data_IF_635483340433
#
_entry.id   IF_635483340433
#
_cell.length_a   1.000
_cell.length_b   1.000
_cell.length_c   1.000
_cell.angle_alpha   90.00
_cell.angle_beta   90.00
_cell.angle_gamma   90.00
#
_symmetry.space_group_name_H-M   'P 1'
#
loop_
_entity.id
_entity.type
_entity.pdbx_description
1 polymer ?
#
# COMPACT_ATOMS: atom_id res chain seq x y z
N UNK A 1 9.26 22.44 1.64
CA UNK A 1 9.89 21.84 2.87
C UNK A 1 8.76 21.51 3.08
N UNK A 2 8.89 20.18 4.23
CA UNK A 2 7.92 20.07 5.14
C UNK A 2 8.53 19.39 6.91
N UNK A 3 7.36 19.24 7.61
CA UNK A 3 7.92 18.77 8.80
C UNK A 3 6.81 17.47 9.25
N UNK A 4 7.12 16.52 9.42
CA UNK A 4 6.49 15.13 9.59
C UNK A 4 7.11 15.34 11.29
N UNK A 5 5.86 14.22 11.59
CA UNK A 5 5.79 13.54 12.99
C UNK A 5 5.62 11.55 12.80
N UNK A 6 6.24 11.44 13.33
CA UNK A 6 6.39 9.52 13.71
C UNK A 6 6.02 9.02 14.93
N UNK A 7 5.33 8.48 15.20
CA UNK A 7 4.96 7.75 16.18
C UNK A 7 4.77 5.97 16.41
N UNK A 8 6.49 5.46 16.65
CA UNK A 8 6.24 4.21 16.29
C UNK A 8 6.02 3.33 17.71
N UNK A 9 5.12 2.31 18.10
CA UNK A 9 4.95 1.57 19.19
C UNK A 9 5.67 0.15 18.87
N UNK A 10 6.43 -0.72 19.42
CA UNK A 10 6.89 -1.77 18.99
C UNK A 10 6.63 -2.81 20.21
N UNK A 11 6.01 -3.70 20.20
CA UNK A 11 6.14 -4.81 21.47
C UNK A 11 6.02 -6.19 20.88
N UNK A 12 7.21 -6.60 20.80
CA UNK A 12 8.03 -7.70 19.92
C UNK A 12 8.55 -8.82 20.94
N UNK A 13 8.03 -9.95 21.51
CA UNK A 13 8.33 -10.47 21.70
C UNK A 13 9.66 -11.31 20.98
N UNK A 14 10.85 -11.68 21.68
CA UNK A 14 11.93 -12.32 20.95
C UNK A 14 11.84 -13.41 20.68
N UNK A 15 12.07 -13.77 19.72
CA UNK A 15 11.79 -15.55 18.88
C UNK A 15 12.68 -15.87 17.76
N UNK A 16 13.48 -16.81 17.96
CA UNK A 16 14.43 -16.87 16.69
C UNK A 16 13.99 -16.95 15.75
N UNK A 17 13.07 -17.15 14.93
CA UNK A 17 12.22 -17.35 13.66
C UNK A 17 11.20 -17.20 13.23
N UNK A 18 10.19 -16.96 14.41
CA UNK A 18 8.62 -16.33 14.40
C UNK A 18 8.47 -14.87 15.02
N UNK A 19 8.00 -14.03 15.06
CA UNK A 19 7.31 -13.17 15.91
C UNK A 19 6.17 -13.18 16.78
N UNK A 20 6.56 -13.16 17.59
CA UNK A 20 5.04 -12.37 18.34
C UNK A 20 4.41 -11.10 18.82
N UNK A 21 3.76 -10.84 19.03
CA UNK A 21 4.16 -9.21 19.60
C UNK A 21 2.85 -8.53 18.62
N UNK A 22 3.28 -6.93 18.32
CA UNK A 22 2.13 -5.64 17.85
C UNK A 22 3.52 -4.60 17.36
N UNK A 23 3.17 -3.94 16.33
CA UNK A 23 3.55 -2.72 16.13
C UNK A 23 2.96 -2.17 15.26
N UNK A 24 2.79 -0.66 16.01
CA UNK A 24 1.62 0.19 15.96
C UNK A 24 2.24 1.65 15.43
N UNK A 25 1.87 2.26 14.12
CA UNK A 25 2.50 3.47 14.01
C UNK A 25 1.76 4.29 13.45
N UNK A 26 1.60 5.70 13.79
CA UNK A 26 1.53 6.87 13.44
C UNK A 26 2.28 7.79 12.51
N UNK A 27 2.08 8.04 11.83
CA UNK A 27 2.32 9.17 10.97
C UNK A 27 1.71 10.30 10.31
N UNK A 28 1.94 12.27 10.57
CA UNK A 28 1.67 12.87 10.31
C UNK A 28 2.55 13.91 9.84
N UNK A 29 2.28 14.61 8.46
CA UNK A 29 3.15 15.22 7.27
C UNK A 29 2.66 16.30 7.42
N UNK A 30 3.08 17.62 7.09
CA UNK A 30 2.27 18.97 6.90
C UNK A 30 3.60 19.45 6.20
N UNK A 31 3.02 19.63 4.40
CA UNK A 31 4.10 20.26 3.72
C UNK A 31 3.82 21.98 3.41
N UNK A 32 4.47 22.84 3.15
CA UNK A 32 4.62 24.09 3.09
C UNK A 32 4.31 24.76 4.71
N UNK A 33 4.40 24.25 5.39
CA UNK A 33 4.48 24.88 6.79
C UNK A 33 4.96 25.62 7.07
N UNK A 34 6.36 25.87 6.87
CA UNK A 34 6.94 27.05 6.90
C UNK A 34 7.08 28.22 6.27
N UNK A 35 5.97 28.30 4.68
CA UNK A 35 6.07 28.64 4.07
C UNK A 35 5.17 29.70 4.53
N UNK A 36 3.56 29.20 4.98
CA UNK A 36 2.81 29.27 5.56
C UNK A 36 2.05 30.30 6.92
N UNK A 37 3.60 30.29 7.58
CA UNK A 37 3.56 31.34 8.22
C UNK A 37 3.99 32.92 7.96
N UNK A 38 4.42 32.72 6.94
CA UNK A 38 4.54 33.95 6.30
C UNK A 38 3.59 34.78 5.10
N UNK A 39 3.13 35.57 5.84
CA UNK A 39 2.38 36.65 4.63
C UNK A 39 2.10 36.69 2.94
N UNK A 40 1.22 36.93 2.69
CA UNK A 40 1.49 36.22 1.07
C UNK A 40 2.17 37.14 0.30
N UNK A 41 2.58 38.86 0.78
CA UNK A 41 3.47 39.41 0.21
C UNK A 41 4.85 39.35 0.25
N UNK A 42 4.66 38.73 1.59
CA UNK A 42 6.27 37.95 1.53
C UNK A 42 6.98 36.34 1.12
N UNK A 43 5.24 35.99 0.63
CA UNK A 43 6.01 34.85 0.17
C UNK A 43 5.97 35.49 -1.74
N UNK A 44 5.72 36.14 -2.00
CA UNK A 44 6.03 36.86 -3.59
C UNK A 44 7.33 37.48 -3.65
N UNK A 45 8.57 37.95 -2.22
CA UNK A 45 9.46 38.14 -2.54
C UNK A 45 10.38 37.01 -2.49
N UNK A 46 9.68 36.40 -1.54
CA UNK A 46 10.62 34.84 -1.86
C UNK A 46 10.85 33.90 -3.29
N UNK A 47 9.46 34.23 -3.85
CA UNK A 47 9.00 33.59 -5.33
C UNK A 47 9.96 34.09 -5.93
N UNK A 48 9.93 35.54 -6.03
CA UNK A 48 11.34 36.51 -6.99
C UNK A 48 12.40 36.91 -6.98
N UNK A 49 12.76 36.51 -5.80
CA UNK A 49 14.24 36.56 -5.15
C UNK A 49 14.59 34.89 -5.55
N UNK A 50 14.23 33.34 -5.18
CA UNK A 50 14.46 32.49 -5.87
C UNK A 50 14.27 32.23 -7.55
N UNK A 51 13.38 33.10 -8.15
CA UNK A 51 12.98 32.83 -9.47
C UNK A 51 14.00 33.23 -10.05
N UNK A 52 15.28 32.99 -10.00
CA UNK A 52 15.90 33.16 -11.39
C UNK A 52 15.89 32.11 -13.15
N UNK A 53 14.28 32.40 -13.42
CA UNK A 53 13.53 32.17 -14.57
C UNK A 53 12.80 30.09 -14.32
N UNK A 54 13.13 29.64 -13.28
CA UNK A 54 12.10 28.31 -12.84
C UNK A 54 10.52 28.92 -11.97
N UNK A 55 9.62 28.23 -12.81
CA UNK A 55 8.37 28.55 -11.67
C UNK A 55 8.45 27.72 -10.58
N UNK A 56 8.54 27.65 -9.62
CA UNK A 56 8.93 26.96 -8.41
C UNK A 56 7.47 26.90 -8.26
N UNK A 57 7.05 25.22 -7.95
CA UNK A 57 5.63 25.02 -7.65
C UNK A 57 5.73 24.84 -5.81
N UNK A 58 5.21 25.73 -5.51
CA UNK A 58 4.89 25.04 -3.35
C UNK A 58 3.60 24.29 -3.21
N UNK A 59 4.21 22.94 -2.74
CA UNK A 59 2.97 21.89 -2.26
C UNK A 59 2.61 22.11 -1.16
N UNK A 60 1.25 22.82 -0.69
CA UNK A 60 0.15 22.53 0.38
C UNK A 60 -0.23 21.88 1.06
N UNK A 61 0.34 20.83 1.79
CA UNK A 61 -0.47 18.92 2.09
C UNK A 61 -0.40 18.91 3.16
N UNK A 62 -0.98 18.04 3.73
CA UNK A 62 -1.46 17.41 5.14
C UNK A 62 -1.50 15.92 4.81
N UNK A 63 -0.40 15.19 4.98
CA UNK A 63 -0.37 13.72 4.92
C UNK A 63 -0.77 12.92 6.46
N UNK A 64 -1.76 12.29 6.73
CA UNK A 64 -1.87 10.85 7.61
C UNK A 64 -1.22 9.61 7.44
N UNK A 65 -0.56 8.89 8.07
CA UNK A 65 -0.83 7.26 7.64
C UNK A 65 -0.55 6.74 9.05
N UNK A 66 -1.29 5.37 8.66
CA UNK A 66 -1.84 4.41 10.10
C UNK A 66 -1.45 3.38 9.55
N UNK A 67 -0.04 2.21 10.64
CA UNK A 67 0.11 1.39 10.24
C UNK A 67 0.32 0.40 12.13
N UNK A 68 -0.50 -0.68 11.21
CA UNK A 68 -0.91 -1.60 12.68
C UNK A 68 -0.59 -3.20 11.78
N UNK A 69 0.44 -3.57 12.51
CA UNK A 69 0.79 -5.18 12.41
C UNK A 69 0.83 -5.65 13.79
N UNK A 70 0.19 -6.96 13.75
CA UNK A 70 -0.09 -8.23 14.84
C UNK A 70 0.36 -9.96 14.61
N UNK A 71 1.11 -10.14 15.06
CA UNK A 71 2.08 -11.37 15.03
C UNK A 71 1.68 -11.54 16.13
N UNK A 72 0.67 -13.34 15.75
CA UNK A 72 0.53 -14.21 16.73
C UNK A 72 1.02 -15.48 16.44
N UNK A 73 1.55 -16.28 17.23
CA UNK A 73 1.93 -17.90 17.39
C UNK A 73 1.08 -18.58 17.34
N UNK A 74 0.75 -19.94 17.05
CA UNK A 74 -0.34 -20.97 17.24
C UNK A 74 0.11 -22.58 17.71
N UNK A 75 -0.48 -22.77 18.14
CA UNK A 75 -0.25 -23.89 18.48
C UNK A 75 0.95 -24.61 20.12
N UNK A 76 0.60 -25.33 20.58
CA UNK A 76 1.56 -25.87 21.75
C UNK A 76 2.98 -25.30 21.24
N UNK A 77 3.55 -26.27 20.25
CA UNK A 77 4.71 -26.47 19.64
C UNK A 77 5.70 -24.98 18.95
N UNK A 78 4.31 -24.07 18.83
CA UNK A 78 4.89 -22.55 17.93
C UNK A 78 5.60 -22.22 16.57
N UNK A 79 5.07 -23.84 15.78
CA UNK A 79 5.44 -24.04 14.27
C UNK A 79 4.56 -22.93 13.46
N UNK A 80 3.77 -22.53 13.74
CA UNK A 80 2.96 -21.66 12.59
C UNK A 80 2.26 -20.03 13.71
N UNK A 81 2.25 -19.63 12.58
CA UNK A 81 1.88 -17.72 13.21
C UNK A 81 0.55 -17.67 12.19
N UNK A 82 0.18 -16.44 12.71
CA UNK A 82 -0.78 -16.00 11.83
C UNK A 82 -0.31 -14.39 12.37
N UNK A 83 0.16 -13.84 11.20
CA UNK A 83 0.64 -12.49 10.83
C UNK A 83 -1.02 -11.70 10.15
N UNK A 84 -1.30 -10.61 10.63
CA UNK A 84 -1.69 -9.56 10.04
C UNK A 84 -1.32 -8.02 9.99
N UNK A 85 -1.71 -7.30 9.02
CA UNK A 85 -1.35 -6.37 8.61
C UNK A 85 -2.67 -5.61 8.48
N UNK A 86 -2.30 -4.20 8.89
CA UNK A 86 -3.81 -3.18 8.12
C UNK A 86 -2.76 -1.71 7.90
N UNK A 87 -3.21 -1.09 6.79
CA UNK A 87 -2.57 0.58 6.57
C UNK A 87 -4.02 0.65 6.43
N UNK A 88 -3.78 1.88 6.81
CA UNK A 88 -4.38 3.67 6.40
C UNK A 88 -3.77 4.82 6.31
N UNK A 89 -4.41 5.79 4.85
CA UNK A 89 -3.75 7.11 5.18
C UNK A 89 -4.89 7.59 4.11
N UNK A 90 -4.40 9.02 4.49
CA UNK A 90 -4.96 10.13 3.66
C UNK A 90 -4.33 11.06 3.69
N UNK A 91 -4.19 12.25 2.60
CA UNK A 91 -3.20 12.79 1.58
C UNK A 91 -4.15 14.08 1.33
N UNK A 92 -3.78 15.25 2.03
CA UNK A 92 -4.87 16.41 1.43
C UNK A 92 -4.23 17.70 0.98
N UNK A 93 -3.93 17.85 -0.17
CA UNK A 93 -3.53 19.18 -0.84
C UNK A 93 -4.79 20.39 -0.42
N UNK A 94 -4.40 21.41 -0.52
CA UNK A 94 -5.21 22.68 0.00
C UNK A 94 -4.38 23.96 -0.04
N UNK A 95 -4.49 25.01 -0.54
CA UNK A 95 -4.37 26.06 -1.04
C UNK A 95 -5.29 26.24 -2.66
N UNK A 96 -5.42 27.52 -3.05
CA UNK A 96 -5.61 27.95 -4.87
C UNK A 96 -6.08 26.63 -5.13
N UNK A 97 -6.91 27.17 -6.25
CA UNK A 97 -7.74 25.67 -7.22
C UNK A 97 -6.29 25.30 -8.05
N UNK A 98 -5.22 26.16 -8.62
CA UNK A 98 -4.09 25.18 -9.38
C UNK A 98 -3.21 24.34 -8.23
N UNK A 99 -3.45 24.82 -6.80
CA UNK A 99 -2.56 23.96 -5.99
C UNK A 99 -2.68 22.53 -5.23
N UNK A 100 -4.18 22.45 -5.74
CA UNK A 100 -4.83 21.11 -5.19
C UNK A 100 -3.67 19.78 -5.60
N UNK A 101 -2.54 19.85 -6.12
CA UNK A 101 -1.99 18.56 -6.11
C UNK A 101 -1.50 18.20 -5.20
N UNK A 102 -0.92 16.99 -5.15
CA UNK A 102 0.00 16.44 -4.05
C UNK A 102 1.49 16.08 -4.95
N UNK A 103 2.41 16.72 -4.58
CA UNK A 103 3.73 15.52 -4.69
C UNK A 103 3.46 14.39 -5.23
N UNK A 104 4.17 13.89 -6.17
CA UNK A 104 3.90 12.58 -6.55
C UNK A 104 4.45 11.50 -5.68
N UNK A 105 5.26 11.85 -4.83
CA UNK A 105 5.86 10.86 -3.87
C UNK A 105 5.04 10.86 -2.54
N UNK A 106 4.30 11.68 -2.14
CA UNK A 106 2.99 11.84 -1.29
C UNK A 106 2.23 11.73 -1.41
N UNK A 107 1.53 11.11 -2.71
CA UNK A 107 0.66 10.29 -2.98
C UNK A 107 0.53 8.66 -2.56
N UNK A 108 -0.44 8.08 -2.29
CA UNK A 108 -0.17 6.20 -1.99
C UNK A 108 -0.18 5.45 -3.07
N UNK A 109 0.11 4.64 -3.19
CA UNK A 109 -0.13 3.28 -4.28
C UNK A 109 0.13 2.31 -3.42
N UNK A 110 -0.42 0.88 -3.77
CA UNK A 110 -1.17 -0.08 -3.61
C UNK A 110 -0.64 -1.24 -4.89
N UNK A 111 -0.24 -2.07 -4.18
CA UNK A 111 0.38 -3.32 -5.59
C UNK A 111 1.69 -3.81 -4.91
N UNK A 112 1.96 -5.00 -5.47
CA UNK A 112 3.55 -5.49 -5.42
C UNK A 112 3.86 -6.75 -4.24
N UNK A 113 4.75 -6.94 -4.18
CA UNK A 113 5.12 -7.70 -3.31
C UNK A 113 5.08 -7.97 -1.45
N UNK A 114 5.41 -6.65 -0.94
CA UNK A 114 5.13 -6.45 0.22
C UNK A 114 3.31 -5.75 0.47
N UNK A 115 2.63 -5.03 -0.68
CA UNK A 115 1.34 -4.88 -0.72
C UNK A 115 0.31 -5.97 -1.11
N UNK A 116 -0.93 -5.76 -2.02
CA UNK A 116 -1.35 -6.59 -2.28
C UNK A 116 -1.05 -7.26 -3.29
N UNK A 117 -0.31 -8.38 -3.71
CA UNK A 117 0.60 -9.32 -4.39
C UNK A 117 0.06 -9.60 -5.26
N UNK A 118 -1.48 -10.09 -5.82
CA UNK A 118 -1.67 -10.16 -7.15
C UNK A 118 -2.07 -9.15 -7.66
N UNK A 119 -1.55 -7.96 -7.70
CA UNK A 119 -1.25 -6.96 -8.83
C UNK A 119 0.44 -6.50 -9.03
N UNK A 120 1.11 -5.95 -9.92
CA UNK A 120 2.09 -5.69 -9.96
C UNK A 120 2.36 -4.70 -9.10
N UNK A 121 3.68 -4.28 -9.09
CA UNK A 121 4.24 -2.75 -7.65
C UNK A 121 3.06 -1.19 -8.78
N UNK A 122 2.30 -0.81 -7.47
CA UNK A 122 2.20 0.70 -7.81
C UNK A 122 0.93 0.59 -9.01
N UNK A 123 0.52 -0.96 -9.20
CA UNK A 123 -0.83 -0.62 -10.56
C UNK A 123 -2.15 -1.30 -10.14
N UNK A 124 -2.35 -1.10 -8.83
CA UNK A 124 -4.06 -1.44 -7.99
C UNK A 124 -4.50 0.12 -8.03
N UNK A 125 -5.92 0.07 -8.50
CA UNK A 125 -6.70 1.24 -8.18
C UNK A 125 -6.24 2.56 -9.60
N UNK A 126 -6.73 3.93 -8.91
CA UNK A 126 -7.46 4.17 -8.32
C UNK A 126 -9.10 3.74 -8.00
N UNK A 127 -9.73 3.47 -6.77
CA UNK A 127 -11.67 2.59 -7.34
C UNK A 127 -11.39 1.66 -7.73
N UNK A 128 -12.55 1.69 -8.55
CA UNK A 128 -12.75 0.95 -9.73
C UNK A 128 -12.28 1.08 -11.61
N UNK A 129 -11.54 2.03 -11.17
CA UNK A 129 -10.55 2.71 -12.87
C UNK A 129 -10.09 1.45 -13.56
N UNK A 130 -10.44 1.83 -14.88
CA UNK A 130 -9.63 0.95 -15.64
C UNK A 130 -8.71 1.05 -16.35
N UNK A 131 -7.24 1.29 -16.44
CA UNK A 131 -5.85 1.44 -16.80
C UNK A 131 -6.24 1.08 -17.97
N UNK A 132 -5.57 1.76 -19.02
CA UNK A 132 -5.81 1.81 -20.29
C UNK A 132 -4.21 0.63 -20.91
N UNK A 133 -3.24 1.43 -19.71
CA UNK A 133 -2.00 0.40 -19.60
C UNK A 133 -1.49 -0.07 -18.68
N UNK A 134 -0.99 -1.34 -18.59
CA UNK A 134 -0.26 -1.75 -17.13
C UNK A 134 0.72 -1.16 -17.20
N UNK A 135 1.69 -0.43 -17.61
CA UNK A 135 3.12 0.67 -16.96
C UNK A 135 2.45 1.29 -16.92
N UNK A 136 1.19 2.10 -16.05
CA UNK A 136 1.28 3.31 -16.23
C UNK A 136 1.08 2.80 -14.35
N UNK A 137 1.69 3.58 -13.66
CA UNK A 137 1.99 4.18 -12.16
C UNK A 137 0.09 4.76 -11.46
N UNK A 138 -0.51 4.10 -10.38
CA UNK A 138 -2.10 4.38 -10.15
C UNK A 138 -1.92 4.89 -8.68
N UNK A 139 -1.62 6.16 -8.60
CA UNK A 139 -1.41 6.81 -7.74
C UNK A 139 -2.98 7.34 -6.40
N UNK A 140 -2.96 7.43 -5.57
CA UNK A 140 -4.24 7.64 -4.60
C UNK A 140 -4.17 8.95 -3.38
N UNK A 141 -4.54 9.63 -3.46
CA UNK A 141 -4.88 10.56 -1.98
C UNK A 141 -5.10 9.62 -0.84
N UNK A 142 -6.00 8.33 -0.75
CA UNK A 142 -6.42 7.61 0.28
C UNK A 142 -6.24 6.80 0.15
N UNK A 143 -5.64 5.75 1.39
CA UNK A 143 -5.26 4.43 0.52
C UNK A 143 -5.94 3.66 2.40
N UNK A 144 -6.73 1.96 1.98
CA UNK A 144 -6.89 1.49 2.88
C UNK A 144 -6.39 -0.07 2.09
N UNK A 145 -5.55 -0.58 3.21
CA UNK A 145 -4.46 -2.02 2.67
C UNK A 145 -4.79 -3.16 4.17
N UNK A 146 -5.25 -4.31 3.96
CA UNK A 146 -4.95 -5.02 4.93
C UNK A 146 -4.34 -6.62 3.98
N UNK A 147 -4.12 -7.24 5.10
CA UNK A 147 -3.53 -8.48 4.70
C UNK A 147 -3.62 -9.42 5.90
N UNK A 148 -3.57 -10.73 5.63
CA UNK A 148 -3.47 -11.87 6.78
C UNK A 148 -3.18 -13.10 6.22
N UNK A 149 -1.58 -13.62 6.61
CA UNK A 149 -0.41 -14.53 6.20
C UNK A 149 -0.69 -15.80 7.32
N UNK A 150 -1.50 -17.09 7.02
CA UNK A 150 -1.04 -17.94 8.09
C UNK A 150 0.74 -18.37 7.64
N UNK A 151 1.38 -18.63 8.50
CA UNK A 151 2.88 -19.12 8.39
C UNK A 151 3.02 -20.33 8.64
N UNK A 152 4.28 -21.61 8.24
CA UNK A 152 3.78 -22.33 8.97
C UNK A 152 5.30 -23.27 8.94
N UNK A 153 6.02 -23.94 9.55
CA UNK A 153 7.35 -24.73 9.19
C UNK A 153 6.89 -25.73 8.37
N UNK A 154 7.69 -26.13 7.14
CA UNK A 154 7.80 -27.10 6.61
C UNK A 154 9.03 -27.35 6.64
N UNK A 155 10.52 -27.77 6.20
CA UNK A 155 11.07 -28.60 6.69
C UNK A 155 12.40 -28.13 5.97
N UNK A 156 13.90 -28.36 6.90
CA UNK A 156 14.91 -27.51 6.72
C UNK A 156 15.50 -28.57 5.34
N UNK A 157 16.27 -27.31 4.63
CA UNK A 157 16.75 -27.42 3.39
C UNK A 157 17.43 -26.21 3.06
N UNK A 158 18.99 -26.53 4.31
CA UNK A 158 20.00 -25.56 3.68
C UNK A 158 19.41 -24.43 4.49
N UNK A 159 18.92 -24.58 5.22
CA UNK A 159 18.31 -23.69 6.35
C UNK A 159 16.55 -24.14 6.52
N UNK A 160 15.71 -22.91 7.16
CA UNK A 160 14.44 -23.55 7.18
C UNK A 160 13.65 -23.26 6.33
N UNK A 161 12.61 -24.04 5.96
CA UNK A 161 11.75 -23.78 4.84
C UNK A 161 10.73 -23.52 5.59
N UNK A 162 9.80 -22.27 5.56
CA UNK A 162 8.45 -21.73 6.06
C UNK A 162 7.24 -21.80 4.71
N UNK A 163 6.13 -22.19 4.56
CA UNK A 163 5.13 -22.27 3.87
C UNK A 163 4.30 -20.72 4.51
N UNK A 164 3.74 -20.34 3.38
CA UNK A 164 2.36 -19.53 4.09
C UNK A 164 1.33 -19.58 2.64
N UNK A 165 0.24 -19.20 3.26
CA UNK A 165 -1.27 -18.78 2.48
C UNK A 165 -1.33 -17.60 3.18
N UNK A 166 -2.08 -16.51 1.70
CA UNK A 166 -2.23 -15.06 2.28
C UNK A 166 -3.36 -14.91 1.10
N UNK A 167 -3.97 -13.51 2.57
CA UNK A 167 -5.28 -13.10 1.74
C UNK A 167 -4.63 -11.66 2.07
N UNK A 168 -4.49 -10.65 0.89
CA UNK A 168 -4.68 -9.41 0.63
C UNK A 168 -5.58 -8.70 0.22
N UNK A 169 -6.26 -7.49 0.99
CA UNK A 169 -7.61 -6.64 0.35
C UNK A 169 -6.98 -5.24 0.38
N UNK A 170 -7.29 -4.23 -0.34
CA UNK A 170 -6.99 -2.99 -0.70
C UNK A 170 -7.41 -2.02 -1.61
N UNK A 171 -6.92 -0.53 -1.51
CA UNK A 171 -7.15 0.21 -2.55
C UNK A 171 -6.39 1.54 -2.58
N UNK A 172 -6.25 2.56 -3.14
CA UNK A 172 -6.31 3.69 -3.33
C UNK A 172 -7.36 4.03 -3.94
N UNK A 173 -7.76 5.83 -3.27
CA UNK A 173 -8.51 6.52 -4.09
C UNK A 173 -8.07 7.86 -4.47
N UNK A 174 -9.08 8.61 -5.43
CA UNK A 174 -9.17 9.86 -5.19
C UNK A 174 -9.31 10.50 -3.93
N UNK A 175 -9.37 11.75 -3.56
CA UNK A 175 -10.66 12.78 -3.01
C UNK A 175 -11.20 13.82 -3.75
N UNK A 176 -11.99 13.85 -3.97
CA UNK A 176 -13.19 14.90 -5.33
C UNK A 176 -12.60 15.70 -5.86
N UNK A 177 -11.29 16.47 -5.20
CA UNK A 177 -11.15 17.88 -5.24
C UNK A 177 -9.84 17.79 -6.24
N UNK A 178 -10.44 18.76 -7.44
CA UNK A 178 -9.74 18.75 -8.19
C UNK A 178 -10.02 17.37 -9.37
N UNK A 179 -10.88 16.44 -9.13
CA UNK A 179 -10.60 15.20 -9.88
C UNK A 179 -12.17 15.03 -10.05
N UNK A 180 -12.57 14.80 -11.68
CA UNK A 180 -13.64 14.84 -12.65
C UNK A 180 -13.91 13.73 -12.40
N UNK A 181 -13.54 12.17 -12.66
CA UNK A 181 -13.47 10.79 -12.56
C UNK A 181 -14.30 10.12 -11.63
N UNK A 182 -15.68 9.62 -11.44
CA UNK A 182 -16.11 9.52 -10.37
C UNK A 182 -15.47 7.39 -9.97
N UNK A 183 -15.40 6.89 -10.66
CA UNK A 183 -14.35 5.31 -10.92
C UNK A 183 -14.02 6.01 -10.30
N UNK A 184 -12.33 6.76 -9.36
CA UNK A 184 -11.43 6.85 -8.79
C UNK A 184 -11.46 7.87 -7.50
N UNK A 185 -12.87 7.58 -7.13
CA UNK A 185 -13.33 8.80 -5.74
C UNK A 185 -13.53 7.90 -5.06
N UNK A 186 -12.95 8.71 -3.47
CA UNK A 186 -13.45 7.90 -2.62
C UNK A 186 -14.78 8.32 -2.11
N UNK A 187 -15.52 7.48 -2.06
CA UNK A 187 -17.04 7.51 -1.37
C UNK A 187 -17.32 6.21 -0.13
N UNK A 188 -17.88 7.09 0.97
CA UNK A 188 -17.90 6.01 2.00
C UNK A 188 -19.11 5.39 1.87
N UNK A 189 -20.21 5.77 1.15
CA UNK A 189 -21.27 4.44 0.52
C UNK A 189 -20.82 3.21 -0.05
N UNK A 190 -19.75 3.26 -0.94
CA UNK A 190 -19.46 2.78 -1.98
C UNK A 190 -18.18 1.88 -2.05
N UNK A 191 -17.40 2.50 -1.03
CA UNK A 191 -15.63 1.95 -0.83
C UNK A 191 -15.37 0.44 -0.80
N UNK A 192 -16.57 -0.33 0.21
CA UNK A 192 -16.10 -1.74 -0.25
C UNK A 192 -16.29 -2.28 -1.16
N UNK A 193 -17.19 -2.01 -2.18
CA UNK A 193 -17.26 -2.04 -3.71
C UNK A 193 -16.26 -2.04 -4.57
N UNK A 194 -15.62 -1.19 -3.93
CA UNK A 194 -13.91 -1.47 -5.08
C UNK A 194 -12.63 -1.50 -3.87
N UNK A 195 -12.81 -2.27 -3.16
CA UNK A 195 -12.09 -3.20 -2.72
C UNK A 195 -11.61 -4.48 -3.44
N UNK A 196 -10.51 -4.38 -3.94
CA UNK A 196 -9.39 -5.56 -4.42
C UNK A 196 -9.01 -6.75 -3.28
N UNK A 197 -8.82 -8.14 -4.10
CA UNK A 197 -8.41 -8.88 -3.04
C UNK A 197 -7.94 -9.84 -4.14
N UNK A 198 -7.24 -10.19 -3.48
CA UNK A 198 -5.90 -11.16 -3.83
C UNK A 198 -5.52 -12.33 -2.98
N UNK A 199 -5.27 -13.56 -3.32
CA UNK A 199 -5.16 -14.65 -2.60
C UNK A 199 -3.43 -15.36 -3.16
N UNK A 200 -3.08 -15.88 -2.13
CA UNK A 200 -1.53 -16.87 -2.98
C UNK A 200 -0.83 -17.69 -1.72
N UNK A 201 -0.23 -18.20 -2.41
CA UNK A 201 1.05 -19.37 -1.43
C UNK A 201 2.31 -18.95 -1.65
N UNK A 202 3.12 -18.82 -0.71
CA UNK A 202 4.69 -18.48 -0.82
C UNK A 202 5.30 -19.46 -0.16
N UNK A 203 6.56 -19.74 -0.37
CA UNK A 203 7.60 -20.13 0.23
C UNK A 203 8.45 -18.68 1.09
N UNK A 204 8.95 -19.39 2.17
CA UNK A 204 10.14 -18.67 2.80
C UNK A 204 11.18 -19.30 3.24
N UNK A 205 12.12 -18.97 2.62
CA UNK A 205 13.41 -19.77 2.96
C UNK A 205 14.42 -18.69 3.46
N UNK A 206 14.58 -19.29 5.36
CA UNK A 206 15.47 -18.90 5.81
C UNK A 206 16.51 -19.68 6.29
N UNK A 207 17.66 -18.30 5.75
CA UNK A 207 19.21 -19.33 6.28
C UNK A 207 20.10 -18.03 7.12
N UNK A 208 19.01 -17.73 8.20
CA UNK A 208 19.68 -17.35 9.15
C UNK A 208 20.47 -15.31 9.32
N UNK A 209 20.79 -15.17 8.38
CA UNK A 209 21.34 -14.05 7.64
C UNK A 209 20.58 -13.22 7.02
N UNK A 210 19.89 -14.00 5.83
CA UNK A 210 18.60 -13.13 5.45
C UNK A 210 17.50 -14.56 4.80
N UNK A 211 16.21 -14.12 4.41
CA UNK A 211 15.47 -14.71 4.44
C UNK A 211 14.73 -14.24 2.83
N UNK A 212 14.42 -15.89 1.70
CA UNK A 212 14.46 -15.42 0.40
C UNK A 212 12.94 -15.74 0.76
N UNK A 213 11.96 -15.27 0.13
CA UNK A 213 10.39 -15.16 -0.61
C UNK A 213 9.96 -15.39 -1.89
N UNK A 214 9.52 -16.28 -2.20
CA UNK A 214 9.03 -16.35 -3.58
C UNK A 214 7.22 -16.64 -2.97
N UNK A 215 6.40 -15.74 -3.58
CA UNK A 215 5.14 -15.75 -3.46
C UNK A 215 4.33 -16.28 -4.75
N UNK A 216 3.30 -16.77 -4.84
CA UNK A 216 2.67 -17.29 -6.42
C UNK A 216 0.90 -16.28 -5.58
N UNK A 217 0.77 -15.60 -6.41
CA UNK A 217 -0.66 -14.74 -6.30
C UNK A 217 -1.89 -14.48 -6.99
N UNK A 218 -2.84 -14.52 -7.43
CA UNK A 218 -3.91 -14.71 -7.80
C UNK A 218 -5.21 -13.44 -7.48
N UNK A 219 -5.68 -13.23 -8.54
CA UNK A 219 -6.75 -11.82 -7.96
C UNK A 219 -8.14 -12.53 -7.83
N UNK A 220 -8.96 -12.30 -6.86
CA UNK A 220 -9.92 -12.65 -6.32
C UNK A 220 -11.22 -11.89 -6.26
N UNK A 221 -11.17 -11.02 -5.95
CA UNK A 221 -11.83 -9.59 -6.39
C UNK A 221 -11.25 -8.50 -7.35
N UNK A 222 -11.45 -7.96 -9.11
CA UNK A 222 -11.04 -6.79 -9.48
C UNK A 222 -12.45 -5.53 -9.53
N UNK A 223 -11.66 -4.69 -8.74
CA UNK A 223 -12.69 -3.41 -8.63
C UNK A 223 -12.80 -3.45 -9.95
N UNK A 224 -12.02 -2.59 -10.68
CA UNK A 224 -11.65 -2.65 -12.23
C UNK A 224 -12.38 -3.40 -13.23
N UNK A 225 -13.54 -4.35 -12.79
CA UNK A 225 -14.27 -5.23 -13.95
C UNK A 225 -15.70 -4.46 -13.53
N UNK A 226 -16.67 -4.78 -14.26
CA UNK A 226 -18.09 -4.79 -13.98
C UNK A 226 -18.93 -5.10 -12.83
N UNK A 227 -19.69 -4.54 -12.57
CA UNK A 227 -20.55 -5.21 -10.89
C UNK A 227 -20.29 -6.50 -10.93
N UNK A 228 -20.98 -7.05 -12.28
CA UNK A 228 -21.33 -8.42 -11.96
C UNK A 228 -20.04 -9.71 -12.39
N UNK A 229 -18.79 -9.06 -12.88
CA UNK A 229 -17.47 -9.76 -13.38
C UNK A 229 -16.37 -9.41 -11.87
N UNK A 230 -16.82 -8.89 -11.12
CA UNK A 230 -15.67 -8.59 -10.28
C UNK A 230 -15.12 -9.78 -9.48
N UNK A 231 -15.84 -10.97 -9.46
CA UNK A 231 -15.32 -11.86 -8.82
C UNK A 231 -14.46 -12.70 -10.20
N UNK A 232 -13.35 -12.68 -10.29
CA UNK A 232 -12.25 -13.04 -11.13
C UNK A 232 -11.52 -14.68 -10.92
N UNK A 233 -11.88 -15.12 -9.82
CA UNK A 233 -11.23 -16.54 -9.13
C UNK A 233 -11.23 -17.99 -9.80
N UNK A 234 -12.96 -17.82 -10.50
CA UNK A 234 -13.20 -18.70 -11.23
C UNK A 234 -12.28 -19.21 -12.78
N UNK A 235 -12.23 -17.12 -13.31
CA UNK A 235 -11.59 -17.33 -14.34
C UNK A 235 -10.41 -17.15 -14.69
N UNK A 236 -9.65 -18.04 -13.50
CA UNK A 236 -8.10 -18.48 -13.45
C UNK A 236 -7.55 -19.21 -14.55
N UNK A 237 -8.43 -19.41 -15.61
CA UNK A 237 -8.08 -20.44 -16.87
C UNK A 237 -7.14 -19.45 -17.68
N UNK A 238 -6.49 -20.26 -18.03
CA UNK A 238 -4.54 -20.06 -19.16
C UNK A 238 -5.15 -19.82 -21.21
N UNK A 239 -6.33 -19.27 -20.47
CA UNK A 239 -7.24 -19.29 -21.69
C UNK A 239 -7.18 -17.99 -21.82
N UNK A 240 -6.33 -17.09 -22.93
CA UNK A 240 -6.54 -16.30 -23.69
C UNK A 240 -5.27 -14.92 -23.19
N UNK A 241 -3.93 -15.09 -22.81
CA UNK A 241 -2.75 -14.54 -23.13
C UNK A 241 -2.37 -13.98 -21.48
N UNK A 242 -3.75 -13.76 -20.93
CA UNK A 242 -2.84 -12.86 -19.34
C UNK A 242 -2.60 -14.20 -18.58
N UNK A 243 -1.75 -14.01 -18.00
CA UNK A 243 -1.14 -14.68 -16.84
C UNK A 243 -2.02 -14.16 -15.80
N UNK A 244 -3.03 -15.25 -14.87
CA UNK A 244 -3.69 -15.21 -14.00
C UNK A 244 -2.69 -15.03 -12.22
N UNK A 245 -1.86 -15.36 -12.52
CA UNK A 245 -0.68 -15.49 -11.23
C UNK A 245 0.41 -14.78 -11.66
N UNK A 246 0.61 -13.49 -10.53
CA UNK A 246 1.40 -12.93 -10.52
C UNK A 246 2.73 -13.89 -9.60
N UNK A 247 3.79 -13.69 -9.95
CA UNK A 247 4.99 -13.99 -9.34
C UNK A 247 5.79 -12.84 -8.43
N UNK A 248 6.30 -13.27 -7.18
CA UNK A 248 6.62 -12.07 -6.61
C UNK A 248 8.23 -12.81 -6.27
N UNK A 249 9.18 -12.15 -6.01
CA UNK A 249 10.20 -12.76 -5.15
C UNK A 249 10.42 -11.26 -4.16
N UNK A 250 11.49 -11.54 -3.07
CA UNK A 250 11.33 -10.91 -2.27
C UNK A 250 12.41 -11.33 -1.19
N UNK A 251 12.99 -10.46 -0.59
CA UNK A 251 13.76 -10.59 0.84
C UNK A 251 12.86 -10.02 1.61
N UNK A 252 13.14 -10.98 3.16
CA UNK A 252 12.32 -10.73 4.34
C UNK A 252 11.33 -10.97 4.13
N UNK A 253 10.66 -11.13 5.35
CA UNK A 253 8.78 -10.77 5.32
C UNK A 253 8.38 -10.07 4.82
N UNK A 254 7.17 -10.19 4.00
CA UNK A 254 6.72 -8.94 3.72
C UNK A 254 5.77 -7.66 4.61
N UNK A 255 6.03 -7.94 5.78
CA UNK A 255 5.24 -7.14 6.72
C UNK A 255 5.82 -8.23 8.22
#
# INVERSE_FOLDING_TARGET
>A
SSISFQYVYRDLLPSNELKNGRIFQIGLESGGSTLNLLPNHKLSFVTDLLNSGQDIQFYRFLRFNFDYRKYKMLGLNQKSQIAFKFLGGVAYAYGDENEYQLPYEKNFFIGGPSSVRAWKPRRLGPGSYVSTSNLVEQPGSILLESSVEYRFKLFPLFGQMNGAFFVDAGNVWNMSQGNTNPSTQFHLSEFYNQIAVGTGFGLRWDFDFFLLRLDLATKVINPANPVNQKWVLPQTSFEGGQNPIEYNIGIGYPF
#
